data_IF_691160358224
#
_entry.id   IF_691160358224
#
_cell.length_a   1.000
_cell.length_b   1.000
_cell.length_c   1.000
_cell.angle_alpha   90.00
_cell.angle_beta   90.00
_cell.angle_gamma   90.00
#
_symmetry.space_group_name_H-M   'P 1'
#
loop_
_entity.id
_entity.type
_entity.pdbx_description
1 polymer ?
#
# COMPACT_ATOMS: atom_id res chain seq x y z
N UNK A 1 11.92 34.72 -37.72
CA UNK A 1 10.82 34.33 -36.66
C UNK A 1 11.23 32.74 -37.08
N UNK A 2 11.59 32.16 -35.34
CA UNK A 2 12.65 31.05 -35.33
C UNK A 2 11.74 29.87 -35.07
N UNK A 3 10.97 29.23 -35.86
CA UNK A 3 10.25 27.97 -35.72
C UNK A 3 11.49 27.21 -35.81
N UNK A 4 11.88 26.60 -33.84
CA UNK A 4 12.35 25.74 -33.67
C UNK A 4 11.36 24.52 -33.84
N UNK A 5 12.41 23.56 -34.70
CA UNK A 5 11.31 22.02 -34.75
C UNK A 5 11.78 21.29 -33.94
N UNK A 6 10.55 20.78 -32.99
CA UNK A 6 11.01 19.97 -32.05
C UNK A 6 12.00 18.35 -32.65
N UNK A 7 12.89 17.92 -32.21
CA UNK A 7 13.54 16.93 -32.24
C UNK A 7 12.66 15.94 -32.09
N UNK A 8 11.63 15.17 -33.48
CA UNK A 8 11.42 14.15 -33.27
C UNK A 8 12.09 12.81 -32.55
N UNK A 9 11.98 12.76 -31.19
CA UNK A 9 12.11 11.90 -30.52
C UNK A 9 12.06 10.09 -30.91
N UNK A 10 12.88 9.45 -32.18
CA UNK A 10 12.74 8.35 -32.12
C UNK A 10 12.58 7.45 -31.26
N UNK A 11 11.50 6.69 -31.11
CA UNK A 11 11.05 6.30 -29.91
C UNK A 11 11.83 4.71 -29.75
N UNK A 12 12.30 4.45 -29.00
CA UNK A 12 13.42 3.63 -28.78
C UNK A 12 12.66 1.79 -29.68
N UNK A 13 11.72 1.77 -29.39
CA UNK A 13 10.73 0.69 -29.62
C UNK A 13 10.68 0.62 -31.35
N UNK A 14 10.94 1.62 -31.84
CA UNK A 14 10.72 1.43 -33.25
C UNK A 14 12.56 1.45 -34.14
N UNK A 15 13.29 1.31 -33.27
CA UNK A 15 14.72 1.54 -34.01
C UNK A 15 14.59 -0.27 -34.46
N UNK A 16 15.50 -0.28 -35.55
CA UNK A 16 16.10 -1.70 -36.57
C UNK A 16 16.92 -2.18 -35.14
N UNK A 17 17.24 -3.59 -35.56
CA UNK A 17 17.56 -4.49 -34.56
C UNK A 17 19.41 -4.08 -34.47
N UNK A 18 19.73 -3.64 -35.78
CA UNK A 18 20.92 -3.41 -35.73
C UNK A 18 21.46 -1.70 -35.44
N UNK A 19 20.26 -0.67 -35.15
CA UNK A 19 20.58 0.18 -34.58
C UNK A 19 20.94 0.15 -33.08
N UNK A 20 19.92 -0.74 -32.62
CA UNK A 20 19.84 -1.01 -31.54
C UNK A 20 21.43 -1.91 -31.30
N UNK A 21 21.87 -2.53 -31.57
CA UNK A 21 23.06 -3.44 -31.17
C UNK A 21 23.86 -2.26 -30.98
N UNK A 22 24.40 -1.48 -32.38
CA UNK A 22 25.10 0.05 -32.45
C UNK A 22 24.69 0.48 -31.23
N UNK A 23 23.47 0.96 -30.67
CA UNK A 23 23.44 2.08 -29.32
C UNK A 23 23.69 1.71 -28.20
N UNK A 24 23.49 -0.24 -28.06
CA UNK A 24 23.67 -0.68 -26.38
C UNK A 24 24.63 -1.25 -26.97
N UNK A 25 25.76 -1.21 -27.88
CA UNK A 25 27.20 -1.08 -28.10
C UNK A 25 27.26 -3.06 -27.79
N UNK A 26 25.81 -4.35 -27.88
CA UNK A 26 25.98 -5.43 -27.88
C UNK A 26 26.16 -5.82 -29.09
N UNK A 27 26.25 -7.48 -29.16
CA UNK A 27 25.80 -8.17 -30.03
C UNK A 27 25.03 -9.50 -30.21
N UNK A 28 24.72 -10.03 -31.54
CA UNK A 28 23.76 -10.92 -31.30
C UNK A 28 24.18 -12.50 -30.64
N UNK A 29 25.47 -12.16 -30.30
CA UNK A 29 25.89 -13.10 -29.54
C UNK A 29 25.91 -12.83 -28.01
N UNK A 30 25.24 -12.30 -27.65
CA UNK A 30 25.60 -11.42 -26.35
C UNK A 30 27.00 -10.51 -26.15
N UNK A 31 26.89 -10.27 -24.73
CA UNK A 31 27.98 -9.57 -23.91
C UNK A 31 28.87 -10.42 -23.51
N UNK A 32 30.11 -10.15 -23.45
CA UNK A 32 31.32 -10.35 -23.06
C UNK A 32 31.41 -10.61 -21.51
N UNK A 33 31.66 -11.20 -20.88
CA UNK A 33 31.56 -11.17 -19.25
C UNK A 33 33.20 -9.88 -18.69
N UNK A 34 34.04 -9.19 -19.61
CA UNK A 34 34.38 -7.91 -19.20
C UNK A 34 33.23 -6.78 -19.25
N UNK A 35 32.21 -6.86 -20.37
CA UNK A 35 31.53 -6.23 -20.28
C UNK A 35 30.31 -5.84 -19.70
N UNK A 36 30.34 -7.06 -19.38
CA UNK A 36 29.19 -7.09 -17.95
C UNK A 36 30.17 -6.61 -16.79
N UNK A 37 30.69 -6.88 -16.36
CA UNK A 37 31.62 -6.57 -15.50
C UNK A 37 31.66 -5.17 -15.58
N UNK A 38 32.06 -4.34 -16.74
CA UNK A 38 31.97 -2.90 -16.73
C UNK A 38 30.87 -2.49 -16.68
N UNK A 39 29.99 -3.17 -17.13
CA UNK A 39 28.95 -2.33 -17.11
C UNK A 39 28.18 -2.49 -15.80
N UNK A 40 28.03 -3.49 -15.23
CA UNK A 40 27.58 -3.69 -13.42
C UNK A 40 28.17 -2.37 -12.48
N UNK A 41 29.82 -2.46 -12.77
CA UNK A 41 29.86 -1.13 -11.95
C UNK A 41 29.51 0.05 -12.35
N UNK A 42 29.24 0.49 -13.68
CA UNK A 42 28.73 1.99 -14.22
C UNK A 42 26.73 1.73 -13.71
N UNK A 43 26.10 0.82 -14.30
CA UNK A 43 24.69 1.56 -13.80
C UNK A 43 24.38 0.49 -12.64
N UNK A 44 25.35 -0.42 -11.86
CA UNK A 44 25.21 -0.57 -10.52
C UNK A 44 24.04 -1.96 -10.87
N UNK A 45 23.37 -2.61 -9.92
CA UNK A 45 22.94 -4.24 -10.38
C UNK A 45 21.32 -3.35 -10.37
N UNK A 46 20.80 -4.25 -11.65
CA UNK A 46 19.64 -4.12 -11.77
C UNK A 46 18.29 -4.38 -10.56
N UNK A 47 18.52 -3.84 -9.50
CA UNK A 47 17.47 -4.29 -8.78
C UNK A 47 16.79 -3.10 -8.07
N UNK A 48 15.60 -3.22 -8.25
CA UNK A 48 14.70 -1.88 -7.09
C UNK A 48 14.94 -1.96 -6.49
N UNK A 49 14.85 -0.84 -5.30
CA UNK A 49 15.38 -0.97 -3.89
C UNK A 49 13.91 -1.61 -3.13
N UNK A 50 14.11 -2.24 -2.51
CA UNK A 50 13.48 -2.81 -1.45
C UNK A 50 12.87 -2.09 -0.71
N UNK A 51 11.61 -1.25 -0.75
CA UNK A 51 10.98 0.02 0.40
C UNK A 51 11.01 -1.29 1.79
N UNK A 52 11.80 -1.12 2.46
CA UNK A 52 11.05 -1.64 3.98
C UNK A 52 9.62 -1.29 4.13
N UNK A 53 8.36 -2.30 3.65
CA UNK A 53 6.91 -1.90 4.29
C UNK A 53 6.97 -1.94 5.34
N UNK A 54 5.73 -1.09 5.59
CA UNK A 54 5.69 -0.33 7.43
C UNK A 54 5.23 -2.13 8.36
N UNK A 55 6.12 -1.93 9.25
CA UNK A 55 6.05 -3.04 10.21
C UNK A 55 4.71 -3.29 10.35
N UNK A 56 4.42 -4.70 10.66
CA UNK A 56 2.92 -4.69 10.85
C UNK A 56 2.26 -4.23 12.16
N UNK A 57 3.01 -3.66 12.97
CA UNK A 57 2.59 -3.00 14.44
C UNK A 57 1.96 -1.34 13.66
N UNK A 58 3.25 -1.10 13.07
CA UNK A 58 3.30 -0.05 12.36
C UNK A 58 1.96 0.92 11.41
N UNK A 59 1.07 -0.38 11.02
CA UNK A 59 -0.08 -0.39 10.13
C UNK A 59 -1.15 -0.41 10.88
N UNK A 60 -1.09 -1.76 12.10
CA UNK A 60 -2.23 -1.50 13.12
C UNK A 60 -2.03 -0.04 13.61
N UNK A 61 -1.04 0.22 14.70
CA UNK A 61 -1.35 1.59 15.16
C UNK A 61 -2.18 2.76 14.31
N UNK A 62 -1.69 2.90 12.81
CA UNK A 62 -2.57 3.90 11.60
C UNK A 62 -4.13 3.60 12.25
N UNK A 63 -4.30 2.70 12.50
CA UNK A 63 -5.92 2.66 12.57
C UNK A 63 -6.32 2.95 13.12
N UNK A 64 -5.99 3.43 14.76
CA UNK A 64 -6.62 3.97 15.82
C UNK A 64 -6.03 5.43 15.95
N UNK A 65 -5.83 5.96 14.29
CA UNK A 65 -5.39 7.21 14.20
C UNK A 65 -6.76 7.71 13.74
N UNK A 66 -7.45 7.10 13.24
CA UNK A 66 -8.48 7.42 12.32
C UNK A 66 -9.89 8.25 13.43
N UNK A 67 -10.13 9.33 13.11
CA UNK A 67 -11.24 9.85 13.56
C UNK A 67 -12.61 9.01 14.17
N UNK A 68 -12.89 8.15 12.95
CA UNK A 68 -13.52 7.30 13.44
C UNK A 68 -13.41 6.39 14.31
N UNK A 69 -12.59 5.46 14.63
CA UNK A 69 -11.98 4.85 16.53
C UNK A 69 -12.29 5.75 17.21
N UNK A 70 -11.84 6.69 17.08
CA UNK A 70 -11.68 7.36 18.41
C UNK A 70 -13.28 8.30 18.60
N UNK A 71 -14.40 8.62 17.93
CA UNK A 71 -15.54 8.58 18.15
C UNK A 71 -16.27 7.46 18.66
N UNK A 72 -15.88 6.13 18.00
CA UNK A 72 -16.53 4.82 18.60
C UNK A 72 -15.94 4.51 20.10
N UNK A 73 -14.76 4.97 20.32
CA UNK A 73 -14.24 4.83 22.06
C UNK A 73 -14.57 5.81 22.94
N UNK A 74 -14.88 6.70 22.27
CA UNK A 74 -15.74 7.87 23.18
C UNK A 74 -16.86 7.38 23.92
N UNK A 75 -17.54 6.76 22.22
CA UNK A 75 -19.62 6.62 22.33
C UNK A 75 -19.25 5.20 22.95
N UNK A 76 -18.11 4.09 23.02
CA UNK A 76 -17.94 3.24 24.04
C UNK A 76 -17.96 3.96 25.42
N UNK A 77 -17.01 4.50 25.50
CA UNK A 77 -16.70 4.73 27.04
C UNK A 77 -18.08 5.30 27.84
N UNK A 78 -19.15 6.57 26.67
CA UNK A 78 -19.90 6.95 27.53
C UNK A 78 -21.37 5.54 27.59
N UNK A 79 -21.58 4.98 26.80
CA UNK A 79 -22.04 4.37 26.81
C UNK A 79 -21.75 3.15 28.48
N UNK A 80 -20.62 2.81 28.29
CA UNK A 80 -20.20 2.39 29.62
C UNK A 80 -20.38 2.76 30.74
N UNK A 81 -20.22 4.21 31.15
CA UNK A 81 -20.76 4.89 31.98
C UNK A 81 -22.17 5.17 31.84
N UNK A 82 -22.93 4.77 31.29
CA UNK A 82 -24.41 4.98 31.32
C UNK A 82 -24.97 3.67 31.51
N UNK A 83 -24.26 2.48 31.06
CA UNK A 83 -24.95 1.21 30.70
C UNK A 83 -24.79 0.64 32.23
N UNK A 84 -24.50 0.94 33.19
CA UNK A 84 -24.71 0.15 33.98
C UNK A 84 -26.00 -0.01 34.82
N UNK A 85 -26.87 0.60 34.24
CA UNK A 85 -28.04 1.14 34.89
C UNK A 85 -29.58 1.03 34.21
N UNK A 86 -29.24 0.82 32.43
CA UNK A 86 -30.25 0.70 31.46
C UNK A 86 -30.82 -1.05 30.96
N UNK A 87 -29.69 -1.48 30.97
CA UNK A 87 -29.55 -2.85 30.70
C UNK A 87 -30.22 -4.05 31.34
N UNK A 88 -30.24 -4.04 32.58
CA UNK A 88 -30.17 -4.77 33.89
C UNK A 88 -32.04 -4.17 34.29
N UNK A 89 -32.76 -3.10 33.91
CA UNK A 89 -34.08 -3.43 34.79
C UNK A 89 -34.95 -3.16 33.33
N UNK A 90 -34.80 -3.15 31.57
CA UNK A 90 -35.52 -3.44 30.97
C UNK A 90 -35.07 -5.24 30.23
N UNK A 91 -34.23 -5.93 30.67
CA UNK A 91 -34.24 -7.58 30.70
C UNK A 91 -34.92 -7.90 31.63
N UNK A 92 -34.75 -7.37 33.21
CA UNK A 92 -35.76 -7.82 34.45
C UNK A 92 -36.82 -7.31 34.22
N UNK A 93 -36.99 -6.83 33.76
CA UNK A 93 -38.88 -6.30 34.32
C UNK A 93 -39.85 -7.56 32.51
N UNK A 94 -39.23 -7.92 31.64
CA UNK A 94 -39.63 -8.75 30.92
C UNK A 94 -39.13 -10.20 31.55
N UNK A 95 -38.70 -10.63 32.98
CA UNK A 95 -39.06 -12.02 32.83
C UNK A 95 -40.18 -12.06 34.55
N UNK A 96 -40.41 -10.89 34.89
CA UNK A 96 -41.61 -10.98 35.98
C UNK A 96 -43.10 -11.20 35.46
N UNK A 97 -43.36 -10.78 34.32
CA UNK A 97 -44.68 -10.62 34.12
C UNK A 97 -45.10 -11.96 33.33
N UNK A 98 -43.80 -13.14 32.77
CA UNK A 98 -43.76 -14.39 32.24
C UNK A 98 -43.87 -15.22 33.71
N UNK A 99 -43.21 -14.81 34.78
CA UNK A 99 -43.44 -15.56 35.85
C UNK A 99 -44.39 -15.99 36.59
N UNK A 100 -45.12 -15.14 36.59
CA UNK A 100 -46.39 -15.07 37.41
C UNK A 100 -47.41 -15.90 36.75
N UNK A 101 -47.26 -16.53 35.35
CA UNK A 101 -48.16 -17.29 34.58
C UNK A 101 -48.27 -18.45 34.80
N UNK A 102 -47.10 -19.09 34.67
CA UNK A 102 -46.47 -20.54 35.30
C UNK A 102 -46.18 -21.02 36.04
N UNK A 103 -47.07 -20.63 37.35
CA UNK A 103 -47.17 -20.80 39.26
C UNK A 103 -48.26 -20.23 39.46
#
# INVERSE_FOLDING_TARGET
MSDSQPKATKLWHHLALVEVFKQLKSSPHGLSSFQVKHRLKQYGRNELPKAKGPAAIAVFARQFESVLIIVLLVAAALSASVGEVVETAASAACQRKNCCLAM
#
